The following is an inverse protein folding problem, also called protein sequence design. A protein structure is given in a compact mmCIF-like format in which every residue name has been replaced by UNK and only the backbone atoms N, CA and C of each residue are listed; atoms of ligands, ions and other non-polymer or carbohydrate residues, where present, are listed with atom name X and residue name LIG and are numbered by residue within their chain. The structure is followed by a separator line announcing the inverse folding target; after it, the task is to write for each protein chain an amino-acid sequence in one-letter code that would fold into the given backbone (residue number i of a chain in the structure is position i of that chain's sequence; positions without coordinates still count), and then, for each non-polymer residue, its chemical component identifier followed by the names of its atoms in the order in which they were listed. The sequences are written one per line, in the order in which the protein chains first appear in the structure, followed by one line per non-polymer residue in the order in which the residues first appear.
data_IF_165678358351
#
_entry.id   IF_165678358351
#
_cell.length_a   1.000
_cell.length_b   1.000
_cell.length_c   1.000
_cell.angle_alpha   90.00
_cell.angle_beta   90.00
_cell.angle_gamma   90.00
#
_symmetry.space_group_name_H-M   'P 1'
#
loop_
_entity.id
_entity.type
_entity.pdbx_description
1 polymer ?
#
# COMPACT_ATOMS: atom_id res chain seq x y z
N UNK A 1 28.78 -29.94 -26.19
CA UNK A 1 28.36 -28.70 -26.33
C UNK A 1 27.42 -28.65 -25.44
N UNK A 2 26.73 -29.38 -24.51
CA UNK A 2 25.32 -28.88 -23.54
C UNK A 2 26.38 -28.37 -21.70
N UNK A 3 27.00 -29.29 -22.04
CA UNK A 3 27.90 -29.40 -20.36
C UNK A 3 28.61 -27.68 -20.17
N UNK A 4 29.24 -27.35 -20.95
CA UNK A 4 30.31 -26.20 -21.35
C UNK A 4 28.97 -25.07 -20.56
N UNK A 5 27.77 -25.14 -21.19
CA UNK A 5 26.74 -23.95 -21.12
C UNK A 5 26.12 -24.13 -20.13
N UNK A 6 26.21 -25.57 -19.63
CA UNK A 6 25.58 -25.27 -17.85
C UNK A 6 26.84 -24.92 -16.95
N UNK A 7 27.95 -25.09 -17.09
CA UNK A 7 29.18 -24.86 -16.25
C UNK A 7 29.18 -23.38 -16.34
N UNK A 8 28.56 -22.29 -17.83
CA UNK A 8 28.69 -20.77 -17.45
C UNK A 8 27.63 -20.39 -17.18
N UNK A 9 26.31 -20.86 -16.88
CA UNK A 9 25.03 -20.55 -16.38
C UNK A 9 25.49 -20.79 -14.56
N UNK A 10 26.14 -21.93 -14.33
CA UNK A 10 26.17 -21.91 -12.73
C UNK A 10 27.70 -21.35 -12.33
N UNK A 11 28.23 -20.32 -13.09
CA UNK A 11 29.42 -19.41 -12.76
C UNK A 11 28.96 -18.28 -12.79
N UNK A 12 27.96 -17.91 -13.30
CA UNK A 12 27.38 -16.23 -13.94
C UNK A 12 26.10 -16.56 -12.11
N UNK A 13 25.72 -17.58 -11.87
CA UNK A 13 24.74 -17.16 -10.90
C UNK A 13 25.61 -17.59 -9.66
N UNK A 14 26.57 -17.68 -9.29
CA UNK A 14 27.70 -18.09 -8.46
C UNK A 14 28.53 -16.51 -8.36
N UNK A 15 28.97 -15.70 -9.57
CA UNK A 15 29.29 -14.58 -9.49
C UNK A 15 28.01 -13.53 -9.37
N UNK A 16 26.46 -13.53 -9.47
CA UNK A 16 25.85 -12.51 -8.97
C UNK A 16 25.37 -13.05 -7.73
N UNK A 17 25.50 -13.74 -7.35
CA UNK A 17 25.70 -14.42 -5.45
C UNK A 17 26.36 -13.52 -4.60
N UNK A 18 27.37 -14.04 -4.99
CA UNK A 18 28.89 -13.07 -4.85
C UNK A 18 29.04 -11.99 -4.93
N UNK A 19 28.55 -11.27 -5.52
CA UNK A 19 28.26 -9.73 -6.52
C UNK A 19 26.84 -8.86 -5.24
N UNK A 20 25.98 -9.62 -4.80
CA UNK A 20 24.78 -9.47 -4.18
C UNK A 20 25.48 -10.17 -2.69
N UNK A 21 26.22 -10.41 -2.10
CA UNK A 21 26.71 -10.78 -1.26
C UNK A 21 27.95 -9.90 -0.59
N UNK A 22 28.66 -9.37 -1.25
CA UNK A 22 29.17 -8.45 -0.97
C UNK A 22 29.02 -7.11 -1.20
N UNK A 23 27.88 -6.98 -1.68
CA UNK A 23 26.99 -5.86 -1.66
C UNK A 23 25.88 -5.60 -0.33
N UNK A 24 26.01 -6.55 0.21
CA UNK A 24 25.18 -6.67 1.32
C UNK A 24 26.58 -6.38 2.97
N UNK A 25 27.56 -6.96 2.41
CA UNK A 25 28.48 -6.78 3.48
C UNK A 25 29.06 -5.65 3.63
N UNK A 26 29.29 -4.70 2.56
CA UNK A 26 29.22 -2.93 2.90
C UNK A 26 28.31 -2.40 3.08
N UNK A 27 28.30 -2.14 4.30
CA UNK A 27 27.94 -1.07 4.88
C UNK A 27 28.21 -0.02 5.02
N UNK A 28 28.13 0.39 3.96
CA UNK A 28 28.19 1.91 2.95
C UNK A 28 26.65 2.24 3.82
N UNK A 29 26.65 3.18 4.72
CA UNK A 29 25.41 3.52 4.84
C UNK A 29 25.04 4.63 3.59
N UNK A 30 24.23 4.36 2.69
CA UNK A 30 23.98 5.28 1.68
C UNK A 30 23.12 5.96 2.14
N UNK A 31 22.49 6.21 2.88
CA UNK A 31 21.46 7.39 3.51
C UNK A 31 21.60 8.66 3.47
N UNK A 32 22.74 9.23 3.31
CA UNK A 32 22.69 10.72 2.72
C UNK A 32 23.90 11.14 1.43
N UNK A 33 23.23 10.72 0.35
CA UNK A 33 23.96 11.69 -0.47
C UNK A 33 23.34 12.84 -0.94
N UNK A 34 24.09 13.78 -1.40
CA UNK A 34 23.38 15.19 -1.47
C UNK A 34 23.82 15.55 -2.86
N UNK A 35 23.01 16.50 -3.56
CA UNK A 35 23.76 16.83 -4.77
C UNK A 35 23.92 18.45 -4.53
N UNK A 36 24.57 19.03 -4.96
CA UNK A 36 24.89 20.24 -4.99
C UNK A 36 23.91 21.09 -6.74
N UNK A 37 23.82 22.64 -6.12
CA UNK A 37 23.77 23.47 -7.80
C UNK A 37 24.12 23.40 -8.95
N UNK A 38 25.52 22.73 -8.50
CA UNK A 38 26.50 22.48 -9.87
C UNK A 38 26.06 20.95 -10.36
N UNK A 39 25.24 20.17 -10.11
CA UNK A 39 25.14 18.87 -10.50
C UNK A 39 26.16 18.16 -9.92
N UNK A 40 27.12 18.29 -9.15
CA UNK A 40 28.09 17.07 -8.38
C UNK A 40 27.46 16.45 -7.42
N UNK A 41 28.00 15.54 -6.91
CA UNK A 41 27.74 14.95 -5.28
C UNK A 41 28.64 15.83 -4.62
N UNK A 42 28.12 16.13 -3.22
CA UNK A 42 28.28 17.20 -2.29
C UNK A 42 29.47 16.83 -1.34
N UNK A 43 30.63 16.87 -0.78
CA UNK A 43 31.19 16.28 -0.03
C UNK A 43 30.51 16.98 1.56
N UNK A 44 30.76 15.51 2.46
CA UNK A 44 30.57 15.40 3.60
C UNK A 44 32.09 16.00 4.37
N UNK A 45 31.35 17.43 5.28
CA UNK A 45 32.40 17.97 5.60
C UNK A 45 32.07 18.14 7.15
N UNK A 46 32.92 18.34 7.98
CA UNK A 46 32.83 18.64 9.52
C UNK A 46 33.10 20.23 10.04
N UNK A 47 31.93 20.59 11.18
CA UNK A 47 32.32 22.30 11.35
C UNK A 47 33.48 22.32 12.10
N UNK A 48 34.40 23.09 12.00
CA UNK A 48 35.43 23.58 13.26
C UNK A 48 34.79 25.06 13.57
N UNK A 49 34.18 25.75 13.30
CA UNK A 49 33.72 26.95 13.72
C UNK A 49 33.37 26.83 15.59
N UNK A 50 33.80 27.81 16.26
CA UNK A 50 33.61 27.63 17.76
C UNK A 50 31.76 27.57 18.30
N UNK A 51 31.29 28.07 17.16
CA UNK A 51 29.44 27.84 17.32
C UNK A 51 28.90 26.78 16.81
N UNK A 52 29.70 25.77 16.19
CA UNK A 52 28.94 24.73 15.67
C UNK A 52 30.57 23.59 15.68
N UNK A 53 31.02 23.17 16.69
CA UNK A 53 32.21 22.22 16.50
C UNK A 53 31.76 20.64 16.15
N UNK A 54 32.49 20.12 15.46
CA UNK A 54 32.42 18.59 15.25
C UNK A 54 31.06 18.62 14.53
N UNK A 55 29.93 18.90 14.58
CA UNK A 55 28.59 19.20 13.27
C UNK A 55 28.97 19.10 11.90
N UNK A 56 28.09 17.42 11.53
CA UNK A 56 28.64 17.63 9.94
C UNK A 56 27.47 18.29 9.05
N UNK A 57 28.00 18.44 7.54
CA UNK A 57 27.27 19.01 7.01
C UNK A 57 27.83 18.58 5.09
N UNK A 58 26.65 18.48 3.89
CA UNK A 58 26.84 18.49 2.84
C UNK A 58 27.29 20.03 2.37
N UNK A 59 28.27 19.95 2.05
CA UNK A 59 28.52 20.97 1.11
C UNK A 59 29.36 20.94 -0.51
N UNK A 60 28.93 22.04 -1.74
CA UNK A 60 29.32 21.84 -2.68
C UNK A 60 31.04 21.02 -2.78
N UNK A 61 31.68 20.87 -3.47
CA UNK A 61 33.44 19.98 -3.68
C UNK A 61 34.16 21.39 -4.05
N UNK A 62 33.73 22.90 -4.66
CA UNK A 62 34.02 23.82 -5.19
C UNK A 62 33.67 24.49 -3.73
N UNK A 63 34.97 25.44 -3.24
CA UNK A 63 34.38 26.98 -2.29
C UNK A 63 33.61 27.76 -3.30
N UNK A 64 33.15 28.75 -2.45
CA UNK A 64 32.27 29.66 -3.32
C UNK A 64 33.39 30.97 -4.16
N UNK A 65 34.67 31.20 -2.86
CA UNK A 65 35.91 31.78 -3.82
C UNK A 65 36.48 30.84 -4.91
N UNK A 66 36.10 29.42 -5.16
CA UNK A 66 36.81 28.80 -6.17
C UNK A 66 35.65 28.39 -7.12
N UNK A 67 34.67 29.22 -7.43
CA UNK A 67 33.05 29.03 -8.46
C UNK A 67 32.52 28.17 -8.35
N UNK A 68 32.40 27.56 -6.64
CA UNK A 68 31.22 27.01 -6.35
C UNK A 68 30.33 27.43 -6.01
N UNK A 69 29.16 26.29 -5.57
CA UNK A 69 27.57 27.63 -5.62
C UNK A 69 27.31 27.67 -4.07
N UNK A 70 28.03 27.33 -3.54
CA UNK A 70 27.67 27.74 -1.95
C UNK A 70 26.67 27.20 -1.57
N UNK A 71 26.02 25.99 -1.65
CA UNK A 71 25.46 24.80 -1.36
C UNK A 71 25.87 24.01 0.32
N UNK A 72 24.74 24.32 0.90
CA UNK A 72 25.15 23.82 2.31
C UNK A 72 23.83 23.30 2.96
N UNK A 73 24.10 22.36 3.52
CA UNK A 73 22.74 21.48 4.01
C UNK A 73 23.89 20.39 5.29
N UNK A 74 22.82 20.90 6.53
CA UNK A 74 23.40 20.30 8.01
C UNK A 74 22.94 18.86 8.02
N UNK A 75 23.63 17.83 8.40
CA UNK A 75 23.82 16.39 8.92
C UNK A 75 23.06 16.40 10.44
N UNK A 76 21.49 16.37 10.02
CA UNK A 76 21.17 15.83 11.35
C UNK A 76 20.78 14.61 12.22
N UNK A 77 21.33 14.31 13.29
CA UNK A 77 21.93 12.97 13.97
C UNK A 77 20.70 12.08 13.45
N UNK A 78 20.36 11.00 12.45
CA UNK A 78 19.44 9.96 12.54
C UNK A 78 19.03 10.01 14.14
N UNK A 79 17.97 9.97 14.63
CA UNK A 79 17.23 9.23 16.16
C UNK A 79 18.02 8.28 16.67
N UNK A 80 18.65 7.77 15.71
CA UNK A 80 19.25 6.12 15.87
C UNK A 80 20.56 6.10 16.46
N UNK A 81 21.17 7.57 17.28
CA UNK A 81 22.64 8.08 17.37
C UNK A 81 23.13 8.75 18.20
N UNK A 82 21.40 9.21 19.38
CA UNK A 82 21.52 10.11 20.11
C UNK A 82 21.76 8.99 21.75
N UNK A 83 23.24 9.60 22.12
CA UNK A 83 24.10 9.11 23.00
C UNK A 83 23.40 8.57 24.24
N UNK A 84 23.04 8.05 24.33
CA UNK A 84 22.07 6.62 25.49
C UNK A 84 22.62 7.55 27.05
N UNK A 85 23.00 8.96 27.40
CA UNK A 85 23.55 8.74 28.89
C UNK A 85 22.55 10.18 28.81
N UNK A 86 21.99 10.92 28.40
CA UNK A 86 21.23 12.48 28.03
C UNK A 86 19.79 12.26 27.91
N UNK A 87 19.37 11.27 27.67
CA UNK A 87 18.10 10.76 27.54
C UNK A 87 17.22 10.49 28.65
N UNK A 88 17.97 9.91 29.19
CA UNK A 88 17.43 9.31 30.66
C UNK A 88 16.53 9.97 31.29
N UNK A 89 16.52 11.59 31.24
CA UNK A 89 15.64 12.47 32.38
C UNK A 89 14.30 13.34 31.16
N UNK A 90 14.21 12.58 30.32
CA UNK A 90 12.86 13.16 29.48
C UNK A 90 11.75 12.27 29.44
N UNK A 91 12.19 10.86 30.23
CA UNK A 91 11.36 9.87 29.90
C UNK A 91 9.77 10.00 31.51
N UNK A 92 10.23 10.95 32.21
CA UNK A 92 9.30 11.52 33.19
C UNK A 92 8.50 12.25 33.10
N UNK A 93 7.55 12.40 31.56
CA UNK A 93 6.36 13.13 31.55
C UNK A 93 5.79 12.76 30.05
N UNK A 94 5.20 11.70 29.97
CA UNK A 94 4.02 11.59 28.93
C UNK A 94 4.55 10.80 28.00
N UNK A 95 3.51 9.59 28.22
CA UNK A 95 3.60 8.15 28.11
C UNK A 95 4.61 7.40 27.20
N UNK A 96 5.22 6.22 27.04
CA UNK A 96 6.26 5.76 26.46
C UNK A 96 5.42 5.15 24.68
N UNK A 97 5.87 5.28 24.05
CA UNK A 97 5.27 5.31 22.48
C UNK A 97 5.15 4.06 22.59
N UNK A 98 5.52 2.70 23.40
CA UNK A 98 4.96 1.60 23.11
C UNK A 98 3.73 1.18 23.63
N UNK A 99 3.55 2.03 25.00
CA UNK A 99 2.26 1.77 25.42
C UNK A 99 0.82 2.38 24.39
N UNK A 100 0.97 3.16 23.89
CA UNK A 100 0.41 4.35 22.91
C UNK A 100 0.39 3.30 21.89
N UNK A 101 1.20 2.74 21.56
CA UNK A 101 0.97 1.50 20.27
C UNK A 101 0.30 0.55 20.82
N UNK A 102 0.48 0.11 21.61
CA UNK A 102 -0.36 -1.22 22.19
C UNK A 102 -2.09 -0.66 22.34
N UNK A 103 -2.53 0.33 23.10
CA UNK A 103 -3.27 0.79 22.99
C UNK A 103 -4.33 0.83 21.65
N UNK A 104 -3.46 1.51 20.67
CA UNK A 104 -4.21 1.70 19.50
C UNK A 104 -4.72 0.34 18.89
N UNK A 105 -3.61 -0.26 18.62
CA UNK A 105 -3.52 -1.67 18.48
C UNK A 105 -5.33 -2.60 18.93
N UNK A 106 -4.78 -2.27 20.67
CA UNK A 106 -6.62 -3.05 21.30
C UNK A 106 -7.79 -2.02 20.47
N UNK A 107 -7.07 -0.38 20.19
CA UNK A 107 -8.45 -0.23 19.68
C UNK A 107 -8.86 -0.60 18.11
N UNK A 108 -7.67 -0.83 17.66
CA UNK A 108 -8.30 -1.28 16.14
C UNK A 108 -8.51 -2.64 16.21
N UNK A 109 -8.19 -3.62 16.83
CA UNK A 109 -8.81 -4.71 17.02
C UNK A 109 -10.27 -5.28 17.55
N UNK A 110 -10.34 -4.33 18.44
CA UNK A 110 -11.79 -4.08 18.82
C UNK A 110 -12.80 -3.67 17.82
N UNK A 111 -12.28 -2.57 17.14
CA UNK A 111 -13.31 -1.95 15.65
C UNK A 111 -13.13 -3.29 14.49
N UNK A 112 -12.04 -3.91 14.48
CA UNK A 112 -12.11 -5.68 13.27
C UNK A 112 -13.06 -6.18 13.90
N UNK A 113 -12.80 -6.65 15.12
CA UNK A 113 -14.26 -7.68 15.42
C UNK A 113 -15.76 -7.34 15.46
N UNK A 114 -16.08 -6.01 15.82
CA UNK A 114 -17.00 -5.18 15.34
C UNK A 114 -17.63 -5.24 14.24
N UNK A 115 -16.54 -4.80 13.03
CA UNK A 115 -16.78 -5.01 11.55
C UNK A 115 -17.09 -6.07 11.07
N UNK A 116 -16.10 -7.16 11.69
CA UNK A 116 -16.47 -8.48 11.04
C UNK A 116 -18.13 -8.89 11.82
N UNK A 117 -18.15 -8.49 13.10
CA UNK A 117 -19.74 -8.97 13.10
C UNK A 117 -20.77 -8.41 12.27
N UNK A 118 -20.78 -7.27 11.29
CA UNK A 118 -21.47 -6.23 10.99
C UNK A 118 -22.12 -6.95 9.31
N UNK A 119 -20.42 -7.23 8.76
CA UNK A 119 -19.85 -8.06 7.90
C UNK A 119 -21.28 -9.38 7.78
N UNK A 120 -21.13 -9.89 8.64
CA UNK A 120 -21.45 -10.97 8.53
C UNK A 120 -23.40 -10.64 9.05
N UNK A 121 -23.93 -9.61 9.56
CA UNK A 121 -25.03 -9.54 9.67
C UNK A 121 -25.63 -8.96 8.33
N UNK A 122 -24.94 -8.32 7.85
CA UNK A 122 -25.30 -7.84 6.40
C UNK A 122 -25.45 -8.65 5.02
N UNK A 123 -24.38 -9.59 5.31
CA UNK A 123 -24.36 -10.89 4.51
C UNK A 123 -25.50 -12.00 4.60
N UNK A 124 -25.64 -12.18 5.89
CA UNK A 124 -27.67 -12.83 6.01
C UNK A 124 -28.48 -12.04 5.81
N UNK A 125 -28.39 -10.32 6.05
CA UNK A 125 -29.57 -9.87 5.20
C UNK A 125 -29.71 -9.94 3.71
N UNK A 126 -28.59 -9.69 3.09
CA UNK A 126 -28.42 -10.12 1.75
C UNK A 126 -28.91 -11.00 1.27
N UNK A 127 -28.66 -12.30 1.93
CA UNK A 127 -28.73 -13.85 1.74
C UNK A 127 -30.38 -13.82 1.48
N UNK A 128 -31.44 -13.21 2.73
CA UNK A 128 -32.46 -13.14 2.89
C UNK A 128 -33.70 -12.70 1.80
N UNK A 129 -32.80 -10.93 1.88
CA UNK A 129 -33.60 -10.00 0.32
C UNK A 129 -33.29 -11.30 -0.71
N UNK A 130 -32.25 -11.49 -1.06
CA UNK A 130 -32.02 -12.27 -2.43
C UNK A 130 -33.25 -13.69 -2.75
N UNK A 131 -33.29 -13.98 -1.46
CA UNK A 131 -34.42 -15.20 -1.58
C UNK A 131 -36.05 -14.29 -1.79
N UNK A 132 -36.02 -13.75 -0.85
CA UNK A 132 -37.37 -13.38 -1.11
C UNK A 132 -37.63 -12.35 -2.58
N UNK A 133 -36.33 -11.72 -2.96
CA UNK A 133 -36.33 -11.59 -4.34
C UNK A 133 -36.21 -12.71 -5.55
N UNK A 134 -36.36 -13.93 -5.47
CA UNK A 134 -36.46 -14.89 -6.36
C UNK A 134 -37.67 -15.66 -5.80
N UNK A 135 -38.28 -15.66 -5.11
CA UNK A 135 -39.62 -15.61 -4.44
C UNK A 135 -40.94 -15.08 -5.22
N UNK A 136 -40.24 -13.69 -4.98
CA UNK A 136 -41.33 -12.85 -6.13
C UNK A 136 -41.20 -12.31 -7.24
N UNK A 137 -40.18 -12.91 -8.16
CA UNK A 137 -39.83 -12.79 -9.61
C UNK A 137 -40.85 -14.16 -9.84
N UNK A 138 -40.75 -15.37 -9.36
CA UNK A 138 -41.12 -16.56 -10.01
C UNK A 138 -43.00 -16.42 -9.87
N UNK A 139 -43.32 -15.25 -8.80
CA UNK A 139 -44.64 -15.30 -8.79
C UNK A 139 -45.14 -14.49 -9.89
N UNK A 140 -44.13 -13.07 -10.53
CA UNK A 140 -44.31 -12.37 -11.52
C UNK A 140 -44.04 -12.82 -12.68
N UNK A 141 -43.90 -14.37 -12.71
CA UNK A 141 -43.86 -14.76 -14.30
C UNK A 141 -44.45 -16.02 -14.06
N UNK A 142 -44.89 -16.61 -13.17
CA UNK A 142 -45.93 -17.05 -13.33
C UNK A 142 -47.35 -16.39 -13.37
N UNK A 143 -47.62 -15.04 -12.75
CA UNK A 143 -48.78 -14.16 -13.18
C UNK A 143 -48.65 -13.65 -14.61
N UNK A 144 -47.44 -13.99 -15.08
CA UNK A 144 -47.23 -13.27 -16.55
C UNK A 144 -47.64 -14.18 -17.58
N UNK A 145 -47.80 -15.43 -16.80
CA UNK A 145 -47.84 -16.89 -18.10
C UNK A 145 -49.00 -17.23 -18.02
N UNK A 146 -49.84 -17.10 -16.36
CA UNK A 146 -51.48 -16.73 -16.64
C UNK A 146 -52.14 -15.70 -17.25
N UNK A 147 -51.65 -14.56 -17.45
CA UNK A 147 -52.18 -13.26 -18.02
C UNK A 147 -52.07 -13.58 -19.49
N UNK A 148 -50.51 -14.18 -19.65
CA UNK A 148 -50.83 -14.31 -21.56
C UNK A 148 -51.77 -15.37 -21.94
N UNK A 149 -51.39 -16.63 -21.38
CA UNK A 149 -52.54 -17.89 -20.91
C UNK A 149 -54.01 -17.09 -21.43
N UNK A 150 -54.12 -16.51 -20.73
CA UNK A 150 -55.69 -15.77 -20.86
C UNK A 150 -55.71 -14.43 -22.22
N UNK A 151 -54.86 -14.10 -22.68
CA UNK A 151 -54.65 -13.48 -23.64
C UNK A 151 -55.27 -14.44 -24.96
N UNK A 152 -54.40 -15.48 -24.94
CA UNK A 152 -54.42 -16.15 -26.11
C UNK A 152 -55.47 -17.00 -25.99
N UNK A 153 -56.32 -17.22 -24.60
CA UNK A 153 -57.52 -18.21 -25.24
C UNK A 153 -58.54 -16.95 -25.54
N UNK A 154 -58.52 -15.80 -24.84
CA UNK A 154 -59.46 -14.39 -25.52
C UNK A 154 -59.10 -14.31 -27.14
N UNK A 155 -58.09 -14.20 -28.05
CA UNK A 155 -57.74 -14.03 -29.15
C UNK A 155 -58.12 -15.19 -29.68
N UNK A 156 -58.16 -16.64 -29.54
CA UNK A 156 -58.38 -17.67 -30.12
C UNK A 156 -60.15 -17.64 -30.14
N UNK A 157 -60.97 -17.01 -29.11
CA UNK A 157 -62.23 -17.15 -29.31
C UNK A 157 -62.75 -15.88 -30.35
N UNK A 158 -61.88 -14.93 -30.64
CA UNK A 158 -62.06 -13.98 -31.47
C UNK A 158 -62.05 -14.10 -32.77
N UNK A 159 -60.75 -14.53 -33.27
CA UNK A 159 -60.83 -15.58 -34.16
C UNK A 159 -61.79 -16.58 -35.30
N UNK A 160 -61.90 -17.63 -33.99
CA UNK A 160 -63.24 -18.64 -33.98
C UNK A 160 -65.06 -17.72 -34.33
N UNK A 161 -64.98 -16.89 -33.75
CA UNK A 161 -65.91 -15.83 -33.60
C UNK A 161 -66.38 -15.28 -35.43
N UNK A 162 -64.81 -14.31 -35.58
CA UNK A 162 -64.49 -13.39 -36.63
C UNK A 162 -64.93 -14.49 -38.05
N UNK A 163 -64.21 -16.02 -37.74
CA UNK A 163 -64.37 -17.13 -39.27
C UNK A 163 -66.28 -17.65 -39.50
N UNK A 164 -66.56 -17.68 -38.00
CA UNK A 164 -68.01 -17.90 -38.46
C UNK A 164 -68.91 -16.69 -39.08
N UNK A 165 -68.96 -15.79 -38.71
CA UNK A 165 -69.01 -14.03 -39.09
C UNK A 165 -69.37 -14.10 -40.69
N UNK A 166 -67.90 -15.02 -41.38
CA UNK A 166 -68.22 -14.52 -42.74
C UNK A 166 -68.35 -15.51 -43.22
N UNK A 167 -68.76 -17.00 -42.84
CA UNK A 167 -69.16 -18.15 -44.08
C UNK A 167 -70.71 -17.56 -43.84
#
# INVERSE_FOLDING_TARGET
FLSSSLNIQVSLFFSKSILFYQMSQISVNIEEVDICKCGYYCRLKTSRTPLNPGRRFFGCKSSKENGGCGYFRWIDPSLENVDESSSMNRLIDGQNPIDRLKRKVKELEEEKDSLKFQLNESEVKLMVLNKKLKEVKLQRDWENVKFNRVVIVFLCLLTIKWFFDIL
#
